data_IF_465334460854
#
_entry.id   IF_465334460854
#
_cell.length_a   1.000
_cell.length_b   1.000
_cell.length_c   1.000
_cell.angle_alpha   90.00
_cell.angle_beta   90.00
_cell.angle_gamma   90.00
#
_symmetry.space_group_name_H-M   'P 1'
#
loop_
_entity.id
_entity.type
_entity.pdbx_description
1 polymer ?
#
# COMPACT_ATOMS: atom_id res chain seq x y z
N UNK A 1 -13.10 -7.36 -19.90
CA UNK A 1 -12.38 -8.36 -19.98
C UNK A 1 -11.94 -8.33 -18.17
N UNK A 2 -12.14 -9.36 -17.55
CA UNK A 2 -12.31 -9.73 -15.69
C UNK A 2 -10.78 -9.86 -16.06
N UNK A 3 -9.98 -8.83 -15.48
CA UNK A 3 -8.64 -9.36 -14.99
C UNK A 3 -8.69 -9.73 -13.21
N UNK A 4 -8.25 -10.38 -13.42
CA UNK A 4 -8.07 -11.74 -12.07
C UNK A 4 -6.76 -10.55 -11.37
N UNK A 5 -7.02 -9.79 -10.38
CA UNK A 5 -6.43 -8.95 -9.65
C UNK A 5 -5.41 -9.96 -8.61
N UNK A 6 -3.99 -10.72 -9.10
CA UNK A 6 -3.45 -11.69 -8.15
C UNK A 6 -2.72 -10.57 -7.09
N UNK A 7 -2.96 -10.89 -5.99
CA UNK A 7 -2.19 -10.13 -5.12
C UNK A 7 -1.13 -11.17 -4.73
N UNK A 8 0.30 -10.78 -4.73
CA UNK A 8 1.42 -11.39 -4.59
C UNK A 8 1.85 -11.35 -3.15
N UNK A 9 1.31 -12.76 -2.85
CA UNK A 9 1.60 -12.76 -1.13
C UNK A 9 2.83 -12.70 -1.13
N UNK A 10 3.79 -11.62 -0.47
CA UNK A 10 4.94 -11.62 -0.09
C UNK A 10 5.11 -11.70 1.82
N UNK A 11 6.30 -12.09 1.97
CA UNK A 11 6.75 -12.27 2.94
C UNK A 11 6.86 -10.71 3.84
N UNK A 12 6.58 -10.27 5.45
CA UNK A 12 7.38 -9.66 5.65
C UNK A 12 8.78 -9.23 5.61
N UNK A 13 9.44 -10.12 5.14
CA UNK A 13 11.04 -9.45 5.16
C UNK A 13 11.19 -8.61 3.94
N UNK A 14 10.29 -9.29 2.96
CA UNK A 14 10.47 -8.85 1.79
C UNK A 14 9.59 -7.42 1.50
N UNK A 15 8.70 -7.13 2.32
CA UNK A 15 7.70 -6.25 2.80
C UNK A 15 8.73 -5.54 2.85
N UNK A 16 9.83 -5.24 4.35
CA UNK A 16 10.79 -4.04 4.41
C UNK A 16 11.40 -4.11 4.07
N UNK A 17 12.33 -5.09 2.38
CA UNK A 17 13.26 -4.50 1.50
C UNK A 17 12.65 -3.67 0.66
N UNK A 18 11.14 -4.03 0.68
CA UNK A 18 10.37 -2.94 -0.85
C UNK A 18 10.26 -1.97 -0.05
N UNK A 19 10.04 -1.75 1.41
CA UNK A 19 9.45 -0.19 2.02
C UNK A 19 11.18 0.10 2.25
N UNK A 20 11.99 -0.46 2.23
CA UNK A 20 13.25 0.47 2.14
C UNK A 20 13.56 0.76 1.09
N UNK A 21 13.35 0.10 -0.39
CA UNK A 21 13.82 0.74 -1.64
C UNK A 21 13.10 1.85 -1.99
N UNK A 22 11.65 1.94 -1.01
CA UNK A 22 10.78 3.38 -1.65
C UNK A 22 10.78 4.34 -0.37
N UNK A 23 11.65 4.31 0.23
CA UNK A 23 12.15 4.95 1.46
C UNK A 23 11.13 5.49 2.34
N UNK A 24 10.77 3.98 2.70
CA UNK A 24 9.92 3.92 4.19
C UNK A 24 11.11 2.84 4.84
N UNK A 25 10.70 3.22 6.29
CA UNK A 25 11.35 1.74 7.39
C UNK A 25 10.16 1.39 7.64
N UNK A 26 10.28 0.14 9.26
CA UNK A 26 9.46 0.06 10.11
C UNK A 26 9.62 0.48 11.03
N UNK A 27 9.00 0.80 12.25
CA UNK A 27 9.52 0.41 13.68
C UNK A 27 9.05 -0.91 14.70
N UNK A 28 9.56 -0.98 15.82
CA UNK A 28 9.25 -1.67 16.40
C UNK A 28 7.97 -2.60 16.33
N UNK A 29 6.77 -1.40 16.41
CA UNK A 29 5.89 -2.06 16.82
C UNK A 29 4.87 -2.59 15.29
N UNK A 30 5.60 -2.42 14.34
CA UNK A 30 5.49 -2.88 12.97
C UNK A 30 4.59 -1.28 12.27
N UNK A 31 4.80 -0.62 12.80
CA UNK A 31 4.40 0.68 11.91
C UNK A 31 5.11 1.11 10.75
N UNK A 32 4.83 2.04 9.59
CA UNK A 32 5.68 2.13 8.67
C UNK A 32 5.48 3.72 8.65
N UNK A 33 6.69 4.11 8.45
CA UNK A 33 7.44 5.57 8.77
C UNK A 33 8.19 5.74 7.55
N UNK A 34 8.05 7.47 6.91
CA UNK A 34 8.83 7.67 6.39
C UNK A 34 10.21 7.93 6.34
N UNK A 35 11.12 7.60 5.71
CA UNK A 35 12.58 7.71 5.97
C UNK A 35 13.76 8.57 6.00
N UNK A 36 13.03 9.61 5.41
CA UNK A 36 13.64 10.83 5.83
C UNK A 36 13.10 11.71 6.92
N UNK A 37 11.70 11.86 7.13
CA UNK A 37 11.08 12.64 8.10
C UNK A 37 10.59 12.01 9.41
N UNK A 38 10.87 10.59 9.27
CA UNK A 38 10.04 10.21 10.49
C UNK A 38 9.09 9.67 11.26
N UNK A 39 8.01 10.33 10.14
CA UNK A 39 7.03 10.66 9.93
C UNK A 39 6.01 8.94 10.09
N UNK A 40 4.80 8.59 10.44
CA UNK A 40 4.03 8.13 10.24
C UNK A 40 3.50 7.87 8.51
N UNK A 41 3.52 6.81 8.00
CA UNK A 41 3.08 6.58 6.65
C UNK A 41 1.02 6.58 6.77
N UNK A 42 0.24 7.77 6.55
CA UNK A 42 -1.16 7.28 6.75
C UNK A 42 -1.61 7.16 5.39
N UNK A 43 -2.65 6.07 5.47
CA UNK A 43 -3.58 5.60 4.13
C UNK A 43 -3.91 7.04 3.36
N UNK A 44 -3.80 7.59 2.89
CA UNK A 44 -4.41 8.44 1.90
C UNK A 44 -6.42 7.92 2.02
N UNK A 45 -6.87 6.94 1.59
CA UNK A 45 -7.94 6.62 2.17
C UNK A 45 -8.61 6.94 3.10
N UNK A 46 -7.93 5.68 4.05
CA UNK A 46 -9.06 5.59 5.31
C UNK A 46 -8.28 6.51 6.47
N UNK A 47 -7.20 7.32 6.25
CA UNK A 47 -6.61 8.08 7.15
C UNK A 47 -5.75 8.08 8.33
N UNK A 48 -5.62 6.37 8.20
CA UNK A 48 -5.39 6.21 9.31
C UNK A 48 -3.68 5.28 8.90
N UNK A 49 -2.74 5.31 10.54
CA UNK A 49 -1.40 5.19 10.24
C UNK A 49 -1.25 3.41 9.57
N UNK A 50 -0.39 2.94 8.95
CA UNK A 50 0.16 1.62 8.07
C UNK A 50 0.52 0.94 8.57
N UNK A 51 0.29 -0.11 8.89
CA UNK A 51 1.29 -1.29 9.85
C UNK A 51 1.71 -2.21 8.58
N UNK A 52 2.91 -2.66 8.83
CA UNK A 52 3.18 -3.82 8.03
C UNK A 52 2.83 -4.75 7.66
N UNK A 53 2.08 -5.54 8.34
CA UNK A 53 1.07 -6.75 8.33
C UNK A 53 0.01 -6.66 7.48
N UNK A 54 -0.87 -5.26 7.26
CA UNK A 54 -1.66 -5.18 6.45
C UNK A 54 -1.43 -3.61 5.46
N UNK A 55 0.10 -3.99 5.21
CA UNK A 55 0.41 -3.17 3.99
C UNK A 55 0.40 -4.25 2.58
N UNK A 56 0.03 -3.52 1.92
CA UNK A 56 0.13 -3.77 0.68
C UNK A 56 1.04 -2.73 -0.68
N UNK A 57 1.81 -3.52 -1.75
CA UNK A 57 2.36 -2.57 -2.13
C UNK A 57 2.32 -2.74 -3.87
N UNK A 58 1.69 -1.39 -4.46
CA UNK A 58 0.33 -1.36 -5.45
C UNK A 58 1.62 -1.76 -7.16
N UNK A 59 1.23 -2.05 -7.88
CA UNK A 59 2.17 -2.02 -9.30
C UNK A 59 2.19 -0.58 -9.88
N UNK A 60 3.59 -0.32 -9.96
CA UNK A 60 3.45 1.59 -10.37
C UNK A 60 4.58 1.79 -9.17
N UNK A 61 4.98 1.55 -8.32
CA UNK A 61 5.73 1.25 -7.09
C UNK A 61 5.81 2.24 -6.41
N UNK A 62 4.83 3.12 -5.68
CA UNK A 62 4.89 4.14 -5.06
C UNK A 62 3.44 4.24 -4.26
N UNK A 63 2.28 3.73 -4.03
CA UNK A 63 1.64 3.36 -3.38
C UNK A 63 1.52 1.99 -2.38
N UNK A 64 1.47 2.32 -1.10
CA UNK A 64 1.35 1.83 -0.24
C UNK A 64 -0.50 2.07 0.56
N UNK A 65 -0.96 0.77 0.83
CA UNK A 65 -2.34 0.87 1.55
C UNK A 65 -2.31 0.14 2.23
N UNK A 66 -3.00 0.45 3.35
CA UNK A 66 -3.65 -0.66 4.18
C UNK A 66 -4.09 -1.89 3.21
N UNK A 67 -4.39 -3.05 3.90
CA UNK A 67 -5.49 -4.00 3.20
C UNK A 67 -6.68 -4.11 4.04
N UNK A 68 -7.88 -3.34 4.13
CA UNK A 68 -8.83 -2.78 4.62
C UNK A 68 -9.69 -2.87 3.80
N UNK A 69 -10.60 -3.51 3.72
CA UNK A 69 -11.55 -3.89 2.73
C UNK A 69 -12.26 -2.74 2.33
N UNK A 70 -12.67 -1.26 3.00
CA UNK A 70 -12.58 0.34 2.25
C UNK A 70 -11.68 0.41 1.95
N UNK A 71 -10.56 0.39 2.20
CA UNK A 71 -9.17 0.94 1.32
C UNK A 71 -8.88 0.38 0.46
N UNK A 72 -9.10 -1.11 0.22
CA UNK A 72 -8.84 -1.76 -1.12
C UNK A 72 -10.23 -1.11 -2.23
N UNK A 73 -11.25 -1.12 -1.64
CA UNK A 73 -12.73 -0.70 -2.70
C UNK A 73 -12.35 0.84 -2.72
N UNK A 74 -11.95 1.42 -2.52
CA UNK A 74 -11.76 2.86 -2.62
C UNK A 74 -10.43 2.96 -3.79
N UNK A 75 -9.60 2.24 -3.60
CA UNK A 75 -8.99 2.16 -4.47
C UNK A 75 -8.67 1.91 -5.98
N UNK A 76 -10.13 0.85 -5.61
CA UNK A 76 -10.69 -0.01 -6.90
C UNK A 76 -11.69 1.06 -7.77
N UNK A 77 -12.36 1.66 -6.97
CA UNK A 77 -13.19 2.75 -7.60
C UNK A 77 -12.07 4.33 -7.83
N UNK A 78 -11.19 4.88 -7.27
CA UNK A 78 -10.17 5.76 -7.85
C UNK A 78 -9.79 5.07 -8.92
N UNK A 79 -8.62 4.64 -8.94
CA UNK A 79 -7.62 3.82 -9.77
C UNK A 79 -8.15 3.33 -10.94
N UNK A 80 -8.86 1.99 -11.10
CA UNK A 80 -8.93 1.00 -11.51
C UNK A 80 -10.45 1.25 -12.65
N UNK A 81 -11.44 1.81 -12.27
CA UNK A 81 -12.39 2.50 -13.19
C UNK A 81 -12.45 3.38 -13.64
N UNK A 82 -11.51 4.16 -13.28
CA UNK A 82 -11.06 5.57 -13.69
C UNK A 82 -9.69 4.75 -15.33
N UNK A 83 -9.39 4.15 -15.38
CA UNK A 83 -8.41 3.21 -15.91
C UNK A 83 -9.34 2.84 -16.87
N UNK A 84 -10.87 2.26 -17.15
CA UNK A 84 -11.52 1.41 -17.85
C UNK A 84 -12.21 2.47 -18.43
N UNK A 85 -12.56 3.56 -18.12
CA UNK A 85 -13.01 5.19 -18.90
C UNK A 85 -12.26 5.71 -19.17
N UNK A 86 -11.55 5.40 -19.64
CA UNK A 86 -10.38 5.97 -20.99
C UNK A 86 -10.53 5.30 -22.20
N UNK A 87 -11.19 4.35 -22.45
CA UNK A 87 -11.28 3.43 -23.76
C UNK A 87 -12.37 4.05 -24.70
#
# INVERSE_FOLDING_TARGET
MNGEIKFENITTEKRKILLDILGYHVDEDGLILDKKTNKEHICPVTKEAVFIENASVLPGSTVIINTSELSLSEYFTKYVENITSKR
#
